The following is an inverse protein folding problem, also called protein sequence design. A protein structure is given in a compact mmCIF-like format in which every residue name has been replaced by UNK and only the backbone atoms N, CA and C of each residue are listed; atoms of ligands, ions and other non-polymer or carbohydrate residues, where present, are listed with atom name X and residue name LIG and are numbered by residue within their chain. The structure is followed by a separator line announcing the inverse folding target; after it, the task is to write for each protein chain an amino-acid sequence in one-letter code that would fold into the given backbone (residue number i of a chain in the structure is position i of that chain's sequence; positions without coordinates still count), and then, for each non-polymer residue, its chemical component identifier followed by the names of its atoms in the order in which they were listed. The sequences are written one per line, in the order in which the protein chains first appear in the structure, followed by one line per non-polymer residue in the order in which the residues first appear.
data_IF_724179737379
#
_entry.id   IF_724179737379
#
_cell.length_a   1.000
_cell.length_b   1.000
_cell.length_c   1.000
_cell.angle_alpha   90.00
_cell.angle_beta   90.00
_cell.angle_gamma   90.00
#
_symmetry.space_group_name_H-M   'P 1'
#
loop_
_entity.id
_entity.type
_entity.pdbx_description
1 polymer ?
#
# COMPACT_ATOMS: atom_id res chain seq x y z
N UNK A 1 11.29 0.30 -17.60
CA UNK A 1 9.91 0.28 -17.82
C UNK A 1 9.75 1.17 -17.01
N UNK A 2 7.97 2.02 -16.95
CA UNK A 2 7.69 2.47 -16.23
C UNK A 2 6.38 1.68 -15.32
N UNK A 3 6.43 1.61 -14.11
CA UNK A 3 5.80 1.29 -12.62
C UNK A 3 4.35 1.71 -12.94
N UNK A 4 3.61 0.43 -12.73
CA UNK A 4 1.98 1.26 -12.83
C UNK A 4 1.72 1.57 -11.53
N UNK A 5 1.42 2.97 -12.07
CA UNK A 5 0.45 3.63 -11.10
C UNK A 5 -0.90 3.14 -10.02
N UNK A 6 -0.93 2.51 -8.72
CA UNK A 6 -1.79 2.27 -8.53
C UNK A 6 -2.27 2.48 -6.99
N UNK A 7 -3.81 2.69 -6.85
CA UNK A 7 -4.06 3.25 -5.31
C UNK A 7 -4.96 1.48 -4.91
N UNK A 8 -4.27 1.19 -3.48
CA UNK A 8 -5.19 0.47 -2.37
C UNK A 8 -6.30 0.52 -1.39
N UNK A 9 -7.22 -0.04 -1.83
CA UNK A 9 -8.05 -0.11 -0.90
C UNK A 9 -8.41 -1.24 0.37
N UNK A 10 -8.23 -0.84 1.72
CA UNK A 10 -8.17 -1.54 2.89
C UNK A 10 -8.59 -1.01 4.09
N UNK A 11 -9.37 -1.93 4.45
CA UNK A 11 -9.81 -1.34 5.83
C UNK A 11 -9.59 -1.96 7.25
N UNK A 12 -9.01 -2.89 7.37
CA UNK A 12 -8.48 -3.86 8.54
C UNK A 12 -6.64 -3.50 8.59
N UNK A 13 -6.35 -4.95 8.82
CA UNK A 13 -4.70 -4.60 9.90
C UNK A 13 -3.53 -4.70 8.61
N UNK A 14 -4.21 -4.60 7.25
CA UNK A 14 -3.60 -4.66 5.78
C UNK A 14 -2.43 -5.82 5.60
N UNK A 15 -2.22 -6.44 6.07
CA UNK A 15 -1.47 -8.13 5.42
C UNK A 15 -1.50 -8.11 3.86
N UNK A 16 -2.72 -7.94 3.01
CA UNK A 16 -1.97 -7.93 1.81
C UNK A 16 -1.49 -6.66 1.08
N UNK A 17 -1.61 -5.62 1.88
CA UNK A 17 -1.01 -4.18 2.08
C UNK A 17 0.38 -4.22 1.96
N UNK A 18 0.77 -4.92 2.97
CA UNK A 18 2.66 -4.79 3.14
C UNK A 18 2.87 -5.80 2.41
N UNK A 19 2.07 -7.34 1.90
CA UNK A 19 3.06 -7.90 1.17
C UNK A 19 2.89 -7.58 -0.66
N UNK A 20 2.05 -6.87 -1.01
CA UNK A 20 1.98 -5.94 -2.19
C UNK A 20 3.08 -4.69 -2.00
N UNK A 21 3.30 -3.94 -1.32
CA UNK A 21 4.41 -2.90 -0.86
C UNK A 21 5.67 -3.66 -0.94
N UNK A 22 5.89 -4.35 -0.49
CA UNK A 22 6.86 -5.65 -0.35
C UNK A 22 7.30 -5.88 -1.70
N UNK A 23 6.57 -6.40 -2.00
CA UNK A 23 6.67 -6.92 -3.78
C UNK A 23 7.10 -5.64 -4.75
N UNK A 24 6.42 -4.58 -4.25
CA UNK A 24 6.58 -3.29 -5.16
C UNK A 24 7.68 -2.92 -5.04
N UNK A 25 8.27 -2.49 -3.40
CA UNK A 25 9.64 -2.21 -3.49
C UNK A 25 11.02 -3.13 -3.97
N UNK A 26 10.74 -4.74 -3.75
CA UNK A 26 11.83 -5.34 -3.80
C UNK A 26 11.89 -5.78 -5.34
N UNK A 27 10.59 -4.96 -6.28
CA UNK A 27 11.04 -4.67 -7.97
C UNK A 27 10.25 -6.48 -8.50
N UNK A 28 9.58 -6.92 -7.94
CA UNK A 28 8.65 -8.46 -8.29
C UNK A 28 7.33 -7.97 -8.33
N UNK A 29 6.90 -6.48 -8.40
CA UNK A 29 5.52 -6.24 -9.07
C UNK A 29 6.15 -5.07 -9.89
N UNK A 30 5.68 -4.71 -11.07
CA UNK A 30 6.21 -3.59 -11.77
C UNK A 30 5.03 -2.68 -12.09
N UNK A 31 4.96 -2.43 -9.92
CA UNK A 31 3.90 -1.13 -9.71
C UNK A 31 4.52 -0.11 -8.81
N UNK A 32 3.90 0.86 -8.65
CA UNK A 32 4.12 1.86 -8.02
C UNK A 32 3.17 2.54 -7.08
N UNK A 33 2.84 2.22 -5.70
CA UNK A 33 1.54 2.36 -4.88
C UNK A 33 1.60 4.17 -4.88
N UNK A 34 0.76 4.63 -4.72
CA UNK A 34 0.29 6.22 -4.75
C UNK A 34 0.03 6.37 -3.83
N UNK A 35 -1.16 5.61 -3.52
CA UNK A 35 -2.44 6.07 -2.15
C UNK A 35 -2.48 4.81 -1.68
N UNK A 36 -3.34 4.89 -0.57
CA UNK A 36 -3.70 3.82 0.10
C UNK A 36 -5.04 4.42 0.90
N UNK A 37 -6.39 4.25 0.50
CA UNK A 37 -7.87 4.75 0.68
C UNK A 37 -8.15 4.07 1.92
N UNK A 38 -8.77 4.20 3.38
CA UNK A 38 -9.33 3.54 4.26
C UNK A 38 -10.67 4.01 4.20
N UNK A 39 -11.98 3.21 4.61
CA UNK A 39 -12.79 4.03 4.90
C UNK A 39 -13.42 3.41 6.61
N UNK A 40 -12.31 2.90 7.69
CA UNK A 40 -12.34 2.45 8.64
C UNK A 40 -10.88 3.03 9.59
N UNK A 41 -11.72 4.43 10.38
CA UNK A 41 -11.19 5.37 10.94
C UNK A 41 -10.19 4.44 12.06
N UNK A 42 -8.57 4.32 12.10
CA UNK A 42 -7.70 3.91 13.20
C UNK A 42 -8.15 2.13 12.89
N UNK A 43 -7.75 2.13 11.53
CA UNK A 43 -7.95 0.35 11.27
C UNK A 43 -5.79 0.47 11.28
N UNK A 44 -4.88 -0.49 11.81
CA UNK A 44 -3.06 -0.39 11.78
C UNK A 44 -3.09 -0.32 10.01
N UNK A 45 -3.63 -0.40 9.21
CA UNK A 45 -3.22 -0.51 7.91
C UNK A 45 -2.76 1.03 7.57
N UNK A 46 -3.73 1.97 8.18
CA UNK A 46 -3.24 3.35 7.89
C UNK A 46 -1.75 3.55 8.67
N UNK A 47 -1.51 3.14 9.84
CA UNK A 47 0.13 3.92 9.82
C UNK A 47 1.05 2.56 9.31
N UNK A 48 0.81 1.89 8.92
CA UNK A 48 1.71 0.66 7.66
C UNK A 48 2.05 2.04 6.49
N UNK A 49 0.97 2.35 5.97
CA UNK A 49 0.77 3.29 5.04
C UNK A 49 1.83 4.50 5.11
N UNK A 50 1.57 5.16 6.67
CA UNK A 50 2.78 6.63 7.21
C UNK A 50 4.10 5.72 6.66
N UNK A 51 4.08 4.29 7.50
CA UNK A 51 5.27 4.11 7.11
C UNK A 51 6.44 4.12 6.42
N UNK A 52 5.50 3.72 5.56
CA UNK A 52 5.99 3.37 3.63
C UNK A 52 6.21 4.87 3.10
N UNK A 53 5.76 5.64 3.89
CA UNK A 53 5.49 7.28 2.74
C UNK A 53 4.16 7.69 1.86
N UNK A 54 3.54 6.26 2.14
CA UNK A 54 2.00 6.84 1.18
C UNK A 54 0.98 7.28 1.89
N UNK A 55 0.56 8.64 0.89
CA UNK A 55 -0.40 9.16 1.69
C UNK A 55 -1.98 8.37 1.60
#
# INVERSE_FOLDING_TARGET
MRKLPIGILASGTGTNFEAIAEAAAAGRLDAEIRLLQCNRPGAPVLEKARARGIP
#
